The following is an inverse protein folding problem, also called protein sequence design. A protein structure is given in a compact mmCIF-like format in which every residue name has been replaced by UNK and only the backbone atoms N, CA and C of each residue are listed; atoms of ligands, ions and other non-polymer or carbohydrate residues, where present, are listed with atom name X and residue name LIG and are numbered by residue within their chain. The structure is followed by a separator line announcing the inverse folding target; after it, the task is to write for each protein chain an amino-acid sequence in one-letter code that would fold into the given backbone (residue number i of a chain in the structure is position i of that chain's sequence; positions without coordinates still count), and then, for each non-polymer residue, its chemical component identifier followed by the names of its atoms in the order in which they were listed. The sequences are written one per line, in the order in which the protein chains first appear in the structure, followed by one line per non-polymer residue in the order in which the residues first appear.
data_IF_714169630774
#
_entry.id   IF_714169630774
#
_cell.length_a   1.000
_cell.length_b   1.000
_cell.length_c   1.000
_cell.angle_alpha   90.00
_cell.angle_beta   90.00
_cell.angle_gamma   90.00
#
_symmetry.space_group_name_H-M   'P 1'
#
loop_
_entity.id
_entity.type
_entity.pdbx_description
1 polymer ?
#
# COMPACT_ATOMS: atom_id res chain seq x y z
N UNK A 1 22.62 24.16 -12.25
CA UNK A 1 23.29 22.72 -11.54
C UNK A 1 22.07 22.01 -11.67
N UNK A 2 23.07 20.96 -11.98
CA UNK A 2 22.10 19.80 -12.37
C UNK A 2 21.87 18.77 -10.84
N UNK A 3 20.88 18.50 -11.04
CA UNK A 3 20.62 17.87 -9.71
C UNK A 3 20.82 16.60 -10.00
N UNK A 4 21.59 15.62 -9.41
CA UNK A 4 22.32 14.61 -9.36
C UNK A 4 21.09 13.32 -9.09
N UNK A 5 20.92 12.24 -9.48
CA UNK A 5 19.68 11.43 -9.29
C UNK A 5 20.21 10.15 -8.13
N UNK A 6 21.23 11.01 -7.30
CA UNK A 6 20.98 10.10 -5.90
C UNK A 6 20.28 10.34 -4.92
N UNK A 7 20.41 9.78 -3.81
CA UNK A 7 19.33 10.00 -2.56
C UNK A 7 17.91 10.31 -2.62
N UNK A 8 17.19 9.24 -2.59
CA UNK A 8 16.49 8.94 -1.28
C UNK A 8 16.52 7.15 -1.23
N UNK A 9 17.44 6.81 -0.42
CA UNK A 9 17.67 5.67 0.33
C UNK A 9 15.75 5.47 0.70
N UNK A 10 15.14 4.62 0.12
CA UNK A 10 13.66 4.69 0.64
C UNK A 10 13.87 3.95 1.79
N UNK A 11 14.15 4.68 3.12
CA UNK A 11 14.61 3.41 4.28
C UNK A 11 13.11 2.44 4.83
N UNK A 12 12.60 2.28 3.41
CA UNK A 12 11.58 1.25 3.57
C UNK A 12 11.41 0.22 3.68
N UNK A 13 10.67 -0.28 4.98
CA UNK A 13 10.89 -1.59 5.50
C UNK A 13 9.83 -2.88 4.49
N UNK A 14 10.37 -4.17 4.25
CA UNK A 14 9.80 -4.76 3.39
C UNK A 14 9.27 -5.76 4.56
N UNK A 15 7.82 -5.68 4.34
CA UNK A 15 6.97 -6.78 5.18
C UNK A 15 6.44 -8.48 4.74
N UNK A 16 6.52 -7.81 3.15
CA UNK A 16 5.96 -9.05 2.71
C UNK A 16 6.14 -8.94 1.13
N UNK A 17 6.45 -10.23 0.36
CA UNK A 17 6.47 -10.23 -0.85
C UNK A 17 6.14 -11.58 -1.44
N UNK A 18 5.42 -11.51 -3.04
CA UNK A 18 5.16 -13.10 -3.46
C UNK A 18 5.85 -12.81 -4.78
N UNK A 19 6.17 -11.93 -5.21
CA UNK A 19 7.02 -12.00 -6.36
C UNK A 19 6.40 -11.11 -7.38
N UNK A 20 5.19 -10.67 -6.93
CA UNK A 20 4.25 -9.55 -7.86
C UNK A 20 4.38 -8.30 -7.15
N UNK A 21 3.76 -8.86 -5.57
CA UNK A 21 3.48 -7.65 -4.86
C UNK A 21 4.18 -7.38 -3.93
N UNK A 22 4.81 -6.33 -3.37
CA UNK A 22 5.50 -5.91 -2.01
C UNK A 22 4.95 -5.08 -1.06
N UNK A 23 4.83 -5.83 -0.26
CA UNK A 23 4.28 -4.98 0.80
C UNK A 23 5.19 -4.48 1.74
N UNK A 24 5.35 -2.64 2.07
CA UNK A 24 6.62 -1.97 2.52
C UNK A 24 5.88 -1.08 3.17
N UNK A 25 6.79 -1.00 3.94
CA UNK A 25 6.10 0.30 5.66
C UNK A 25 7.37 1.74 5.41
N UNK A 26 6.81 2.62 4.79
CA UNK A 26 7.62 3.87 4.61
C UNK A 26 7.81 5.09 5.84
N UNK A 27 8.97 4.34 7.08
CA UNK A 27 8.59 5.68 7.90
C UNK A 27 9.13 6.88 7.78
N UNK A 28 9.24 8.06 8.13
CA UNK A 28 9.87 9.09 8.10
C UNK A 28 9.92 9.79 9.44
N UNK A 29 10.93 11.16 8.93
CA UNK A 29 11.72 11.77 10.10
C UNK A 29 10.56 12.24 11.14
N UNK A 30 9.09 12.32 10.23
CA UNK A 30 7.92 13.11 11.36
C UNK A 30 7.39 11.80 11.49
N UNK A 31 7.16 10.45 11.29
CA UNK A 31 6.30 9.51 11.17
C UNK A 31 6.89 8.02 11.85
N UNK A 32 7.33 7.91 13.25
CA UNK A 32 7.92 6.69 13.60
C UNK A 32 7.80 5.71 12.97
N UNK A 33 8.32 4.54 13.31
CA UNK A 33 7.54 3.18 12.73
C UNK A 33 6.47 2.64 12.72
N UNK A 34 6.29 2.98 14.16
CA UNK A 34 4.81 2.26 14.48
C UNK A 34 3.55 2.86 14.01
N UNK A 35 3.91 4.25 13.61
CA UNK A 35 2.23 4.63 12.68
C UNK A 35 2.80 5.16 10.92
N UNK A 36 4.18 4.70 10.76
CA UNK A 36 4.39 4.86 9.68
C UNK A 36 3.13 4.10 8.91
N UNK A 37 2.62 4.30 7.33
CA UNK A 37 1.66 3.68 7.07
C UNK A 37 2.70 3.03 5.99
N UNK A 38 1.61 2.11 5.61
CA UNK A 38 2.22 0.87 4.81
C UNK A 38 1.30 0.75 3.31
N UNK A 39 2.57 0.51 2.21
CA UNK A 39 1.92 0.26 1.26
C UNK A 39 2.12 -0.69 0.14
N UNK A 40 1.32 -1.23 -0.09
CA UNK A 40 1.09 -2.42 -0.97
C UNK A 40 1.79 -2.08 -2.61
N UNK A 41 3.19 -2.38 -2.94
CA UNK A 41 3.32 -1.81 -4.61
C UNK A 41 3.29 -3.24 -5.34
N UNK A 42 3.34 -2.56 -6.71
CA UNK A 42 3.77 -4.44 -8.06
C UNK A 42 4.80 -2.84 -8.88
N UNK A 43 5.91 -3.57 -8.93
CA UNK A 43 6.96 -3.66 -9.95
C UNK A 43 6.50 -3.35 -11.98
N UNK A 44 6.57 -2.50 -11.99
CA UNK A 44 6.23 -2.22 -13.37
C UNK A 44 7.21 -2.83 -14.04
N UNK A 45 6.89 -2.57 -15.67
CA UNK A 45 7.52 -3.19 -17.01
C UNK A 45 9.50 -2.41 -17.16
N UNK A 46 9.06 -1.50 -16.51
CA UNK A 46 10.15 -0.02 -16.57
C UNK A 46 11.19 -0.51 -14.72
N UNK A 47 10.81 -1.00 -13.93
CA UNK A 47 10.71 -1.38 -13.23
C UNK A 47 10.60 -0.28 -11.79
N UNK A 48 9.56 0.72 -11.66
CA UNK A 48 9.09 1.26 -11.65
C UNK A 48 8.21 0.65 -10.50
N UNK A 49 8.03 0.81 -8.77
CA UNK A 49 7.10 0.30 -7.93
C UNK A 49 6.05 1.33 -8.02
N UNK A 50 4.63 0.73 -8.31
CA UNK A 50 3.37 1.47 -8.56
C UNK A 50 2.53 1.11 -7.43
N UNK A 51 1.79 2.08 -6.08
CA UNK A 51 1.33 1.80 -5.55
C UNK A 51 -0.06 1.29 -5.59
N UNK A 52 -0.51 0.24 -5.28
CA UNK A 52 -1.50 -0.17 -5.20
C UNK A 52 -2.61 -0.73 -4.36
N UNK A 53 -2.25 -0.46 -2.90
CA UNK A 53 -3.35 0.16 -1.84
C UNK A 53 -2.72 0.72 -0.86
N UNK A 54 -2.76 0.71 0.75
CA UNK A 54 -2.09 1.69 1.38
C UNK A 54 -2.72 0.83 2.79
N UNK A 55 -2.43 1.04 3.42
CA UNK A 55 -2.73 1.45 5.55
C UNK A 55 -2.20 2.68 6.01
N UNK A 56 -3.10 3.05 6.05
CA UNK A 56 -2.87 4.65 6.83
C UNK A 56 -3.42 5.14 8.66
N UNK A 57 -2.91 5.22 9.27
CA UNK A 57 -3.16 5.54 10.75
C UNK A 57 -4.03 6.77 10.58
N UNK A 58 -5.49 7.25 11.00
CA UNK A 58 -6.16 8.07 11.20
C UNK A 58 -6.00 8.83 12.55
N UNK A 59 -6.88 10.11 12.20
CA UNK A 59 -6.83 10.91 14.07
C UNK A 59 -7.25 10.43 15.19
N UNK A 60 -8.54 9.34 15.20
CA UNK A 60 -8.95 8.67 15.36
C UNK A 60 -8.35 7.34 16.20
N UNK A 61 -7.10 7.61 15.83
CA UNK A 61 -6.19 6.28 15.80
C UNK A 61 -6.67 4.85 15.03
N UNK A 62 -7.79 4.75 14.48
CA UNK A 62 -7.88 3.70 13.43
C UNK A 62 -6.57 3.48 12.16
N UNK A 63 -6.78 2.35 11.43
CA UNK A 63 -6.01 1.90 10.67
C UNK A 63 -6.96 2.30 9.31
N UNK A 64 -7.05 3.01 8.30
CA UNK A 64 -8.00 2.91 7.72
C UNK A 64 -7.23 2.23 5.96
N UNK A 65 -7.85 1.33 5.05
CA UNK A 65 -6.95 0.13 4.44
C UNK A 65 -8.07 0.71 3.11
N UNK A 66 -7.01 0.94 2.16
CA UNK A 66 -7.65 0.93 0.73
C UNK A 66 -6.86 0.12 -0.47
N UNK A 67 -7.46 0.18 -1.53
CA UNK A 67 -7.22 -0.66 -2.64
C UNK A 67 -7.35 -0.19 -3.82
N UNK A 68 -6.53 0.07 -4.12
CA UNK A 68 -6.43 0.98 -5.50
C UNK A 68 -6.88 0.17 -6.67
N UNK A 69 -7.91 0.63 -7.34
CA UNK A 69 -9.18 -0.45 -8.37
C UNK A 69 -8.77 0.89 -9.46
N UNK A 70 -9.69 0.01 -10.80
CA UNK A 70 -9.75 0.35 -11.80
C UNK A 70 -10.92 1.77 -11.48
N UNK A 71 -11.11 3.20 -12.29
CA UNK A 71 -11.39 4.12 -12.01
C UNK A 71 -13.16 3.48 -12.43
N UNK A 72 -13.67 3.73 -11.17
CA UNK A 72 -15.25 3.58 -11.40
C UNK A 72 -16.30 5.01 -11.34
N UNK A 73 -16.95 4.94 -12.43
CA UNK A 73 -17.38 5.94 -12.51
C UNK A 73 -18.96 6.15 -11.84
N UNK A 74 -19.16 5.16 -10.66
CA UNK A 74 -20.82 5.82 -9.92
C UNK A 74 -19.78 5.85 -8.75
N UNK A 75 -18.78 5.16 -8.57
CA UNK A 75 -18.27 5.94 -6.77
C UNK A 75 -17.68 7.22 -6.86
N UNK A 76 -17.00 7.77 -8.53
CA UNK A 76 -15.90 8.47 -8.65
C UNK A 76 -14.72 8.60 -7.82
N UNK A 77 -14.53 6.78 -7.41
CA UNK A 77 -13.16 6.50 -6.98
C UNK A 77 -12.16 5.68 -7.91
N UNK A 78 -10.90 5.95 -7.99
CA UNK A 78 -9.82 5.01 -8.00
C UNK A 78 -9.85 3.86 -6.73
N UNK A 79 -10.35 3.68 -6.15
CA UNK A 79 -9.91 2.91 -4.61
C UNK A 79 -10.87 2.73 -3.74
N UNK A 80 -11.00 1.14 -3.33
CA UNK A 80 -12.41 0.37 -2.61
C UNK A 80 -11.62 0.23 -1.01
N UNK A 81 -12.28 1.10 0.29
CA UNK A 81 -12.28 0.94 1.30
C UNK A 81 -12.54 -0.53 1.33
N UNK A 82 -11.13 -1.13 2.25
CA UNK A 82 -11.51 -2.56 2.80
C UNK A 82 -12.10 -3.06 4.15
N UNK A 83 -11.70 -1.73 4.96
CA UNK A 83 -12.00 -1.82 6.28
C UNK A 83 -11.33 -0.47 7.29
N UNK A 84 -11.38 -0.33 8.20
CA UNK A 84 -10.91 0.22 9.55
C UNK A 84 -10.35 -0.67 10.39
N UNK A 85 -9.17 -0.18 11.06
CA UNK A 85 -8.62 -1.32 11.81
C UNK A 85 -7.93 -0.63 13.35
N UNK A 86 -8.19 -1.24 14.37
CA UNK A 86 -7.62 -0.78 15.19
C UNK A 86 -6.05 -1.15 15.08
N UNK A 87 -5.46 -1.86 14.60
CA UNK A 87 -4.22 -2.68 14.53
C UNK A 87 -3.45 -2.57 12.81
N UNK A 88 -2.01 -2.06 12.74
CA UNK A 88 -1.34 -1.87 11.99
C UNK A 88 -1.27 -3.40 11.16
N UNK A 89 -1.40 -4.28 11.74
CA UNK A 89 -1.00 -5.62 11.34
C UNK A 89 -2.02 -6.43 10.92
N UNK A 90 -3.29 -6.23 11.18
CA UNK A 90 -4.50 -6.36 10.97
C UNK A 90 -5.12 -5.99 9.37
N UNK A 91 -4.74 -4.87 9.50
CA UNK A 91 -4.73 -3.69 8.22
C UNK A 91 -3.85 -4.38 7.09
N UNK A 92 -2.75 -4.35 7.57
CA UNK A 92 -1.62 -4.95 6.64
C UNK A 92 -2.43 -6.40 5.95
N UNK A 93 -2.58 -6.83 7.12
CA UNK A 93 -2.78 -8.54 6.15
C UNK A 93 -3.97 -8.84 5.82
N UNK A 94 -5.04 -7.79 5.60
CA UNK A 94 -6.09 -8.01 5.18
C UNK A 94 -6.00 -6.99 4.14
N UNK A 95 -5.33 -6.29 3.56
CA UNK A 95 -5.44 -5.62 2.39
C UNK A 95 -4.23 -7.04 1.24
N UNK A 96 -3.33 -7.34 2.13
CA UNK A 96 -2.50 -8.47 1.16
C UNK A 96 -3.92 -9.68 1.04
N UNK A 97 -4.34 -10.18 1.61
CA UNK A 97 -5.37 -10.84 1.90
C UNK A 97 -6.38 -10.80 0.26
N UNK A 98 -6.80 -9.50 0.66
CA UNK A 98 -7.98 -9.19 -0.07
C UNK A 98 -7.28 -8.86 -1.92
N UNK A 99 -6.31 -8.92 -1.86
CA UNK A 99 -5.45 -8.52 -3.01
C UNK A 99 -5.44 -9.97 -3.51
N UNK A 100 -4.99 -10.81 -3.16
CA UNK A 100 -4.51 -12.18 -3.47
C UNK A 100 -5.91 -12.84 -3.77
N UNK A 101 -6.95 -12.64 -3.13
CA UNK A 101 -8.66 -13.22 -3.41
C UNK A 101 -9.18 -12.38 -4.66
N UNK A 102 -9.06 -11.33 -4.78
CA UNK A 102 -9.46 -10.32 -5.70
C UNK A 102 -8.80 -10.81 -7.26
N UNK A 103 -8.15 -11.72 -7.17
CA UNK A 103 -7.25 -12.23 -8.58
C UNK A 103 -7.81 -13.15 -9.01
N UNK A 104 -8.76 -13.99 -8.17
CA UNK A 104 -9.18 -15.28 -8.51
C UNK A 104 -10.60 -15.22 -9.04
N UNK A 105 -11.15 -13.93 -9.13
CA UNK A 105 -12.59 -14.07 -9.65
C UNK A 105 -12.64 -13.38 -11.16
N UNK A 106 -11.66 -13.19 -11.58
CA UNK A 106 -11.58 -12.98 -12.99
C UNK A 106 -11.02 -13.99 -14.02
N UNK A 107 -11.82 -15.56 -13.66
CA UNK A 107 -11.63 -16.65 -13.98
C UNK A 107 -12.72 -17.54 -14.25
N UNK A 108 -13.76 -16.65 -14.83
CA UNK A 108 -15.10 -18.13 -14.85
C UNK A 108 -15.55 -17.06 -16.44
#
# INVERSE_FOLDING_TARGET
MTLHPDQQASDDITLLVDGRFTMVVAPSQKVNEENAPAFLVVRDSNGKDVCVGYCKLQFDGTWHTRLTVTYDESSQSDSMLIGDFDSRVDAVVRLWLVRHNFSYQMTE
#
